data_IF_195590218920
#
_entry.id   IF_195590218920
#
_cell.length_a   1.000
_cell.length_b   1.000
_cell.length_c   1.000
_cell.angle_alpha   90.00
_cell.angle_beta   90.00
_cell.angle_gamma   90.00
#
_symmetry.space_group_name_H-M   'P 1'
#
loop_
_entity.id
_entity.type
_entity.pdbx_description
1 polymer ?
#
# COMPACT_ATOMS: atom_id res chain seq x y z
N UNK A 1 -26.60 -2.01 5.76
CA UNK A 1 -27.21 -0.20 6.03
C UNK A 1 -25.88 0.29 5.63
N UNK A 2 -25.99 1.40 4.52
CA UNK A 2 -24.66 2.05 4.11
C UNK A 2 -24.68 2.82 5.39
N UNK A 3 -23.30 2.58 5.62
CA UNK A 3 -22.74 3.74 6.90
C UNK A 3 -22.83 5.16 6.46
N UNK A 4 -22.80 5.56 5.29
CA UNK A 4 -22.68 6.96 4.91
C UNK A 4 -24.04 7.83 5.17
N UNK A 5 -25.24 6.91 5.61
CA UNK A 5 -26.94 7.25 5.70
C UNK A 5 -26.92 8.00 7.15
N UNK A 6 -26.24 7.23 7.96
CA UNK A 6 -25.58 7.67 8.90
C UNK A 6 -25.33 9.44 9.55
N UNK A 7 -26.49 9.95 10.31
CA UNK A 7 -26.26 11.36 10.83
C UNK A 7 -24.09 11.80 11.33
N UNK A 8 -23.97 10.13 12.07
CA UNK A 8 -23.06 10.76 12.74
C UNK A 8 -21.60 10.42 12.00
N UNK A 9 -22.04 9.55 11.24
CA UNK A 9 -20.75 8.79 10.14
C UNK A 9 -20.58 10.28 9.31
N UNK A 10 -21.56 11.15 8.46
CA UNK A 10 -21.77 12.16 7.96
C UNK A 10 -20.84 13.27 8.31
N UNK A 11 -20.82 13.46 10.17
CA UNK A 11 -20.67 14.51 10.64
C UNK A 11 -19.02 14.23 10.67
N UNK A 12 -18.69 12.94 11.17
CA UNK A 12 -17.33 12.50 11.32
C UNK A 12 -16.41 12.94 9.86
N UNK A 13 -16.94 12.61 9.11
CA UNK A 13 -16.57 12.70 7.49
C UNK A 13 -16.41 14.29 7.11
N UNK A 14 -16.83 15.05 7.47
CA UNK A 14 -17.00 17.02 7.34
C UNK A 14 -15.90 17.10 8.06
N UNK A 15 -15.65 16.85 9.54
CA UNK A 15 -15.24 16.98 10.36
C UNK A 15 -13.29 16.67 10.07
N UNK A 16 -13.48 15.53 9.32
CA UNK A 16 -11.82 15.03 9.01
C UNK A 16 -11.75 15.99 7.85
N UNK A 17 -12.36 15.90 6.49
CA UNK A 17 -12.28 16.66 5.77
C UNK A 17 -11.55 18.07 5.49
N UNK A 18 -12.40 18.44 7.01
CA UNK A 18 -12.29 20.19 7.18
C UNK A 18 -10.85 20.30 7.75
N UNK A 19 -10.39 19.16 8.74
CA UNK A 19 -8.81 19.10 9.66
C UNK A 19 -8.69 18.89 8.30
N UNK A 20 -7.89 17.87 7.52
CA UNK A 20 -7.19 17.81 6.26
C UNK A 20 -6.94 18.44 5.56
N UNK A 21 -8.19 19.29 4.89
CA UNK A 21 -7.90 20.66 4.04
C UNK A 21 -7.44 21.78 4.41
N UNK A 22 -7.26 22.35 5.91
CA UNK A 22 -6.67 22.80 6.34
C UNK A 22 -5.40 22.50 6.90
N UNK A 23 -5.19 21.46 7.08
CA UNK A 23 -3.51 20.65 7.08
C UNK A 23 -2.75 21.15 5.66
N UNK A 24 -3.78 20.65 4.77
CA UNK A 24 -2.90 20.58 3.40
C UNK A 24 -2.94 21.89 2.62
N UNK A 25 -3.56 23.03 2.92
CA UNK A 25 -3.32 24.33 2.73
C UNK A 25 -2.22 24.77 3.20
N UNK A 26 -1.38 24.28 4.09
CA UNK A 26 0.31 24.49 4.22
C UNK A 26 1.28 24.03 3.78
N UNK A 27 1.05 23.00 3.05
CA UNK A 27 1.77 22.66 1.97
C UNK A 27 1.48 23.07 0.50
N UNK A 28 3.07 23.90 0.12
CA UNK A 28 3.06 24.67 -1.05
C UNK A 28 3.40 23.41 -2.75
N UNK A 29 4.15 22.56 -2.10
CA UNK A 29 4.64 21.39 -3.00
C UNK A 29 4.20 19.97 -2.95
N UNK A 30 3.43 19.61 -1.66
CA UNK A 30 3.44 18.43 -1.49
C UNK A 30 1.62 17.99 -1.56
N UNK A 31 1.50 17.07 -2.31
CA UNK A 31 -0.14 16.41 -2.92
C UNK A 31 -0.72 15.45 -1.72
N UNK A 32 -1.86 15.72 -1.87
CA UNK A 32 -2.37 14.69 -0.29
C UNK A 32 -3.79 14.24 -1.14
N UNK A 33 -3.47 12.76 -0.85
CA UNK A 33 -5.06 11.85 -1.17
C UNK A 33 -5.34 11.00 -0.07
N UNK A 34 -6.52 11.39 0.48
CA UNK A 34 -7.03 10.39 1.76
C UNK A 34 -8.03 9.66 0.48
N UNK A 35 -8.39 8.56 0.91
CA UNK A 35 -9.68 7.79 1.13
C UNK A 35 -10.20 6.84 2.34
N UNK A 36 -11.56 6.86 2.36
CA UNK A 36 -12.06 5.49 3.40
C UNK A 36 -13.48 4.69 2.72
N UNK A 37 -13.36 3.55 2.84
CA UNK A 37 -14.56 3.21 1.97
C UNK A 37 -15.18 1.52 3.32
N UNK A 38 -15.85 1.43 2.95
CA UNK A 38 -16.89 0.42 3.56
C UNK A 38 -17.27 -0.57 2.34
N UNK A 39 -17.09 -2.28 2.51
CA UNK A 39 -17.65 -2.82 1.84
C UNK A 39 -18.75 -2.94 1.95
N UNK A 40 -19.42 -2.07 2.52
CA UNK A 40 -21.27 -1.53 2.68
C UNK A 40 -21.75 -0.65 1.74
N UNK A 41 -21.29 -0.66 0.96
CA UNK A 41 -21.44 0.81 0.09
C UNK A 41 -20.47 0.61 -1.01
N UNK A 42 -20.71 1.33 -2.05
CA UNK A 42 -20.08 1.81 -3.40
C UNK A 42 -19.48 2.72 -3.63
N UNK A 43 -19.70 4.02 -3.12
CA UNK A 43 -18.84 5.01 -2.79
C UNK A 43 -18.05 5.02 -1.74
N UNK A 44 -17.08 5.71 -1.37
CA UNK A 44 -16.02 5.66 -0.59
C UNK A 44 -17.11 6.68 -0.16
N UNK A 45 -16.61 6.78 1.81
CA UNK A 45 -16.81 7.24 2.95
C UNK A 45 -16.13 8.80 3.13
N UNK A 46 -14.74 8.30 2.48
CA UNK A 46 -13.99 9.43 2.28
C UNK A 46 -13.40 9.40 0.81
N UNK A 47 -13.45 10.54 0.17
CA UNK A 47 -12.70 10.81 -0.93
C UNK A 47 -11.57 12.34 -1.13
N UNK A 48 -10.56 12.19 -0.99
CA UNK A 48 -10.16 13.73 -0.53
C UNK A 48 -8.77 13.55 -1.40
N UNK A 49 -8.67 14.76 -2.13
CA UNK A 49 -7.59 15.56 -2.60
C UNK A 49 -7.05 16.56 -2.24
N UNK A 50 -6.14 16.87 -2.24
CA UNK A 50 -5.51 18.27 -2.27
C UNK A 50 -4.25 18.25 -3.65
N UNK A 51 -4.14 19.28 -4.48
CA UNK A 51 -4.13 19.44 -5.38
C UNK A 51 -2.97 20.79 -5.26
N UNK A 52 -1.49 21.24 -4.43
CA UNK A 52 -1.00 22.06 -3.95
C UNK A 52 -0.30 23.13 -5.21
N UNK A 53 -0.39 24.20 -5.13
CA UNK A 53 -0.04 25.09 -5.89
C UNK A 53 1.17 25.50 -6.82
N UNK A 54 2.04 24.71 -6.54
CA UNK A 54 3.31 24.10 -7.30
C UNK A 54 3.48 22.52 -7.28
N UNK A 55 3.50 22.00 -8.31
CA UNK A 55 3.65 20.82 -9.38
C UNK A 55 4.67 20.79 -9.81
N UNK A 56 5.07 19.65 -9.84
CA UNK A 56 6.13 18.93 -10.72
C UNK A 56 5.33 18.97 -12.24
N UNK A 57 5.94 19.70 -13.59
CA UNK A 57 5.56 19.54 -14.60
C UNK A 57 5.39 18.85 -15.69
N UNK A 58 6.10 17.68 -15.00
CA UNK A 58 5.63 15.86 -15.22
C UNK A 58 4.75 15.55 -15.37
N UNK A 59 4.34 15.57 -13.75
CA UNK A 59 3.30 14.94 -13.21
C UNK A 59 1.78 14.97 -13.61
N UNK A 60 1.07 14.98 -12.82
CA UNK A 60 -0.49 15.00 -13.17
C UNK A 60 -0.84 16.55 -12.80
N UNK A 61 -1.72 17.59 -13.60
CA UNK A 61 -1.93 18.49 -13.31
C UNK A 61 -2.76 18.99 -12.35
N UNK A 62 -3.61 17.76 -11.97
CA UNK A 62 -4.76 17.97 -10.84
C UNK A 62 -4.61 16.69 -10.55
N UNK A 63 -4.97 16.90 -8.79
CA UNK A 63 -4.58 15.24 -7.98
C UNK A 63 -6.14 15.02 -7.76
N UNK A 64 -6.56 13.50 -7.96
CA UNK A 64 -7.65 13.36 -8.29
C UNK A 64 -7.30 11.58 -7.36
N UNK A 65 -8.73 11.06 -7.17
CA UNK A 65 -9.15 9.32 -6.95
C UNK A 65 -7.99 8.69 -7.99
N UNK A 66 -7.65 8.83 -9.06
CA UNK A 66 -6.87 7.83 -10.30
C UNK A 66 -5.16 8.32 -10.57
N UNK A 67 -5.22 9.73 -9.39
CA UNK A 67 -3.77 9.92 -9.58
C UNK A 67 -2.68 9.11 -8.58
N UNK A 68 -1.55 8.66 -9.52
CA UNK A 68 -0.73 7.91 -8.93
C UNK A 68 0.33 8.13 -8.10
N UNK A 69 0.70 7.51 -7.16
CA UNK A 69 1.84 7.62 -6.64
C UNK A 69 2.67 6.10 -6.31
N UNK A 70 4.15 6.59 -5.78
CA UNK A 70 4.53 5.17 -5.37
C UNK A 70 4.30 4.76 -3.40
N UNK A 71 3.65 3.30 -3.67
CA UNK A 71 3.06 2.97 -2.47
C UNK A 71 4.28 2.72 -1.64
N UNK A 72 5.62 2.48 -2.01
CA UNK A 72 6.74 1.94 -0.73
C UNK A 72 6.10 0.80 -0.42
N UNK A 73 6.91 0.55 0.75
CA UNK A 73 6.66 -0.53 1.87
C UNK A 73 5.05 -1.23 1.78
N UNK A 74 3.89 -0.05 1.45
CA UNK A 74 2.87 -0.83 0.81
C UNK A 74 2.88 -2.22 0.10
N UNK A 75 3.54 -2.39 -0.80
CA UNK A 75 3.64 -3.49 -1.43
C UNK A 75 4.10 -5.35 -0.95
N UNK A 76 4.79 -5.20 0.45
CA UNK A 76 4.72 -6.06 0.97
C UNK A 76 3.25 -7.13 1.03
N UNK A 77 2.22 -6.15 1.33
CA UNK A 77 1.15 -6.84 1.72
C UNK A 77 0.51 -7.91 0.04
N UNK A 78 1.13 -7.17 -1.36
CA UNK A 78 0.92 -7.85 -2.06
C UNK A 78 1.92 -8.73 -2.62
N UNK A 79 2.93 -9.44 -1.92
CA UNK A 79 3.93 -9.91 -1.93
C UNK A 79 3.61 -10.86 -0.85
N UNK A 80 2.85 -10.73 0.30
CA UNK A 80 2.61 -11.56 1.21
C UNK A 80 0.92 -12.76 0.23
N UNK A 81 0.21 -11.69 -0.07
CA UNK A 81 -0.74 -12.63 -0.69
C UNK A 81 -0.34 -13.23 -2.05
N UNK A 82 0.99 -12.83 -2.72
CA UNK A 82 1.11 -13.73 -3.95
C UNK A 82 1.49 -14.92 -3.34
N UNK A 83 2.75 -14.93 -2.20
CA UNK A 83 3.31 -16.46 -1.59
C UNK A 83 2.32 -16.94 -1.11
N UNK A 84 1.16 -16.78 -0.55
CA UNK A 84 0.49 -17.60 0.12
C UNK A 84 -0.74 -18.43 -0.80
N UNK A 85 -1.02 -17.60 -2.18
CA UNK A 85 -1.52 -17.94 -3.03
C UNK A 85 -0.48 -19.27 -3.55
N UNK A 86 0.68 -19.25 -3.39
CA UNK A 86 1.52 -20.04 -3.79
C UNK A 86 1.53 -20.90 -3.44
N UNK A 87 0.91 -21.53 -2.26
CA UNK A 87 1.10 -22.70 -1.03
C UNK A 87 1.83 -24.03 -2.16
N UNK A 88 2.85 -24.42 -1.75
CA UNK A 88 3.32 -25.87 -2.34
C UNK A 88 5.28 -25.49 -2.65
N UNK A 89 5.18 -23.91 -2.78
CA UNK A 89 6.86 -24.30 -2.57
C UNK A 89 8.02 -24.49 -1.71
N UNK A 90 8.89 -24.89 -3.00
CA UNK A 90 10.35 -25.44 -1.61
C UNK A 90 11.30 -24.49 -2.13
N UNK A 91 12.13 -24.55 -1.42
CA UNK A 91 13.03 -22.94 -1.53
C UNK A 91 14.54 -23.38 -2.65
N UNK A 92 14.68 -24.63 -3.06
CA UNK A 92 15.95 -24.89 -3.74
C UNK A 92 15.97 -24.26 -4.91
N UNK A 93 15.04 -23.25 -5.74
CA UNK A 93 15.19 -22.53 -7.09
C UNK A 93 15.63 -21.52 -6.95
N UNK A 94 16.58 -20.79 -7.13
CA UNK A 94 16.74 -18.94 -6.70
C UNK A 94 18.01 -18.52 -7.70
N UNK A 95 18.26 -17.35 -8.37
CA UNK A 95 19.44 -17.04 -9.15
C UNK A 95 20.34 -17.20 -8.40
N UNK A 96 21.73 -18.04 -8.73
CA UNK A 96 23.23 -17.87 -8.00
C UNK A 96 23.79 -17.00 -8.09
N UNK A 97 23.44 -16.04 -8.19
CA UNK A 97 24.61 -14.82 -7.61
C UNK A 97 24.14 -13.93 -6.58
N UNK A 98 22.76 -14.18 -6.55
CA UNK A 98 22.27 -13.20 -5.00
C UNK A 98 22.51 -14.29 -3.64
N UNK A 99 22.88 -15.43 -3.89
CA UNK A 99 23.44 -16.44 -2.91
C UNK A 99 24.84 -16.32 -2.89
N UNK A 100 25.91 -15.72 -3.36
CA UNK A 100 27.47 -15.81 -3.40
C UNK A 100 27.37 -14.57 -2.57
N UNK A 101 26.96 -13.90 -2.43
CA UNK A 101 26.74 -12.38 -1.49
C UNK A 101 25.81 -12.64 -0.09
N UNK A 102 24.78 -13.68 -0.22
CA UNK A 102 23.71 -13.72 0.89
C UNK A 102 23.85 -14.82 1.96
N UNK A 103 24.89 -15.81 1.57
CA UNK A 103 25.52 -16.83 2.35
C UNK A 103 26.80 -16.57 3.14
N UNK A 104 26.98 -15.16 2.87
CA UNK A 104 28.25 -14.62 4.13
C UNK A 104 28.14 -13.85 5.00
N UNK A 105 26.48 -13.92 4.96
CA UNK A 105 26.47 -12.81 6.18
C UNK A 105 25.44 -13.86 7.30
N UNK A 106 26.09 -13.68 8.76
CA UNK A 106 25.52 -14.14 9.54
C UNK A 106 24.66 -14.08 10.45
N UNK A 107 23.68 -14.54 11.00
CA UNK A 107 22.27 -14.46 11.66
C UNK A 107 22.74 -13.42 12.72
N UNK A 108 21.83 -12.42 12.43
CA UNK A 108 21.79 -11.31 13.63
C UNK A 108 21.13 -12.08 14.79
N UNK A 109 20.39 -12.98 14.90
CA UNK A 109 19.25 -13.54 16.03
C UNK A 109 19.08 -14.61 15.64
N UNK A 110 19.09 -15.81 16.66
CA UNK A 110 18.39 -17.10 16.27
C UNK A 110 17.16 -16.85 15.41
N UNK A 111 16.91 -18.17 14.66
CA UNK A 111 15.46 -18.28 14.01
C UNK A 111 14.15 -18.09 15.12
N UNK A 112 13.47 -17.22 14.41
CA UNK A 112 11.90 -16.76 15.34
C UNK A 112 12.32 -16.50 16.42
N UNK A 113 13.42 -15.89 17.12
CA UNK A 113 13.44 -15.40 18.51
C UNK A 113 13.46 -13.95 18.31
N UNK A 114 13.22 -13.26 17.60
CA UNK A 114 13.34 -11.75 17.75
C UNK A 114 12.56 -11.47 15.70
N UNK A 115 11.65 -10.37 16.00
CA UNK A 115 11.11 -9.96 15.26
C UNK A 115 11.93 -8.71 14.62
N UNK A 116 12.12 -9.05 13.13
CA UNK A 116 13.03 -7.90 12.76
C UNK A 116 12.67 -7.66 11.33
N UNK A 117 12.72 -6.22 10.60
CA UNK A 117 12.13 -5.29 9.95
C UNK A 117 13.32 -5.73 8.58
N UNK A 118 12.33 -6.65 7.65
CA UNK A 118 13.86 -6.77 6.71
C UNK A 118 13.29 -6.62 5.08
N UNK A 119 13.55 -5.70 4.48
CA UNK A 119 13.12 -5.72 2.93
C UNK A 119 13.55 -6.84 2.36
N UNK A 120 15.13 -7.45 2.65
CA UNK A 120 15.72 -8.60 1.76
C UNK A 120 14.44 -10.04 1.93
N UNK A 121 14.17 -10.04 3.57
CA UNK A 121 13.01 -11.15 3.44
C UNK A 121 11.89 -11.36 2.32
N UNK A 122 11.25 -9.83 2.26
CA UNK A 122 10.30 -9.81 1.15
C UNK A 122 11.01 -10.49 0.02
N UNK A 123 12.31 -9.80 -0.80
CA UNK A 123 12.83 -9.99 -1.68
C UNK A 123 12.75 -11.24 -2.49
N UNK A 124 13.24 -12.20 -0.79
CA UNK A 124 13.97 -13.44 -1.11
C UNK A 124 12.08 -14.51 -1.00
N UNK A 125 11.40 -13.80 -0.45
CA UNK A 125 10.12 -14.06 -0.58
C UNK A 125 9.52 -13.87 -2.17
N UNK A 126 9.28 -12.68 -2.73
CA UNK A 126 9.21 -12.79 -4.23
C UNK A 126 9.94 -13.18 -5.48
N UNK A 127 11.04 -13.79 -5.11
CA UNK A 127 12.11 -14.67 -5.81
C UNK A 127 11.11 -16.20 -5.70
N UNK A 128 11.36 -16.59 -4.60
CA UNK A 128 10.52 -17.89 -4.08
C UNK A 128 9.48 -17.94 -4.82
N UNK A 129 8.12 -17.22 -4.59
CA UNK A 129 7.31 -16.93 -5.71
C UNK A 129 7.33 -17.06 -7.30
N UNK A 130 8.08 -16.29 -7.77
CA UNK A 130 8.71 -16.23 -8.83
C UNK A 130 8.94 -17.58 -9.73
N UNK A 131 10.00 -17.87 -9.06
CA UNK A 131 10.54 -19.78 -9.15
C UNK A 131 9.68 -20.30 -8.94
N UNK A 132 8.73 -20.64 -8.00
CA UNK A 132 7.60 -21.35 -8.07
C UNK A 132 7.02 -21.59 -9.79
N UNK A 133 6.25 -20.18 -9.39
CA UNK A 133 5.19 -20.09 -10.65
C UNK A 133 5.73 -20.08 -12.11
N UNK A 134 6.89 -19.86 -12.33
CA UNK A 134 7.86 -19.98 -13.73
C UNK A 134 7.65 -18.91 -14.62
N UNK A 135 6.77 -17.30 -13.56
CA UNK A 135 6.75 -16.29 -14.39
C UNK A 135 6.99 -15.14 -13.70
N UNK A 136 7.51 -13.98 -13.96
CA UNK A 136 7.98 -13.13 -13.34
C UNK A 136 7.21 -12.65 -12.12
N UNK A 137 7.37 -12.70 -10.87
CA UNK A 137 6.96 -11.96 -9.64
C UNK A 137 5.52 -10.77 -9.99
N UNK A 138 5.90 -10.30 -10.70
CA UNK A 138 5.28 -9.09 -11.14
C UNK A 138 3.83 -9.51 -12.00
N UNK A 139 4.14 -10.70 -12.63
CA UNK A 139 3.36 -11.44 -13.70
C UNK A 139 2.67 -12.03 -12.38
N UNK A 140 2.96 -12.88 -11.61
CA UNK A 140 2.25 -13.32 -10.80
C UNK A 140 1.18 -12.38 -9.81
N UNK A 141 1.56 -11.58 -9.49
CA UNK A 141 0.79 -10.29 -8.99
C UNK A 141 -0.15 -9.64 -9.61
N UNK A 142 0.00 -9.68 -10.86
CA UNK A 142 -0.81 -9.30 -11.51
C UNK A 142 -2.08 -9.89 -12.15
N UNK A 143 -1.60 -11.22 -12.57
CA UNK A 143 -2.51 -11.87 -12.66
C UNK A 143 -3.49 -12.97 -11.57
N UNK A 144 -3.01 -13.13 -10.69
CA UNK A 144 -3.02 -13.68 -9.04
C UNK A 144 -3.73 -12.97 -8.33
N UNK A 145 -3.74 -11.91 -8.30
CA UNK A 145 -3.54 -11.20 -7.18
C UNK A 145 -4.54 -9.82 -7.92
N UNK A 146 -4.47 -9.33 -8.84
CA UNK A 146 -4.59 -7.47 -9.01
C UNK A 146 -5.92 -7.76 -10.15
N UNK A 147 -5.59 -8.44 -10.79
CA UNK A 147 -6.79 -8.93 -11.91
C UNK A 147 -7.85 -9.50 -11.79
N UNK A 148 -7.90 -10.86 -10.50
CA UNK A 148 -9.07 -11.10 -10.17
C UNK A 148 -9.72 -10.06 -9.11
N UNK A 149 -8.92 -9.00 -8.74
CA UNK A 149 -10.12 -8.12 -7.57
C UNK A 149 -10.20 -7.11 -8.78
N UNK A 150 -10.13 -6.85 -9.64
CA UNK A 150 -10.55 -5.76 -10.61
C UNK A 150 -9.55 -5.00 -10.85
N UNK A 151 -8.28 -4.73 -10.41
CA UNK A 151 -7.21 -3.68 -10.21
C UNK A 151 -6.77 -3.55 -11.28
N UNK A 152 -6.48 -2.12 -11.76
CA UNK A 152 -5.92 -1.89 -13.47
C UNK A 152 -4.91 -1.35 -13.40
N UNK A 153 -4.69 0.03 -12.42
CA UNK A 153 -4.01 0.61 -12.40
C UNK A 153 -2.68 0.85 -11.07
N UNK A 154 -2.58 -0.29 -10.56
CA UNK A 154 -1.85 -0.44 -10.03
C UNK A 154 -0.58 -1.30 -10.24
N UNK A 155 0.83 -0.88 -10.42
CA UNK A 155 1.41 -1.83 -11.47
C UNK A 155 2.88 -1.69 -10.52
N UNK A 156 3.44 -2.53 -11.28
CA UNK A 156 5.08 -2.55 -11.26
C UNK A 156 6.01 -1.75 -11.76
N UNK A 157 5.23 -1.17 -13.16
CA UNK A 157 5.94 -0.52 -14.29
C UNK A 157 5.77 0.92 -14.43
N UNK A 158 6.24 1.95 -14.41
CA UNK A 158 5.99 3.08 -13.87
C UNK A 158 5.19 3.27 -15.16
N UNK A 159 3.98 4.45 -14.79
CA UNK A 159 3.23 4.60 -15.24
C UNK A 159 3.18 5.82 -16.07
N UNK A 160 2.77 6.26 -17.38
CA UNK A 160 2.95 7.89 -17.83
C UNK A 160 2.91 8.93 -16.37
N UNK A 161 3.61 9.64 -16.91
CA UNK A 161 4.29 10.82 -15.79
C UNK A 161 2.52 11.53 -15.79
N UNK A 162 2.15 11.86 -16.41
CA UNK A 162 0.85 12.41 -16.67
C UNK A 162 -0.34 12.07 -15.70
N UNK A 163 0.06 10.77 -15.59
CA UNK A 163 -0.95 9.95 -14.21
C UNK A 163 -0.54 10.27 -12.59
N UNK A 164 0.68 10.75 -12.87
CA UNK A 164 1.68 10.66 -11.61
C UNK A 164 1.50 11.91 -10.87
N UNK A 165 1.39 11.83 -9.14
CA UNK A 165 2.19 12.60 -7.90
C UNK A 165 3.13 12.66 -8.07
N UNK A 166 3.80 13.36 -8.72
CA UNK A 166 5.29 13.57 -8.91
C UNK A 166 5.96 14.27 -7.96
N UNK A 167 6.52 14.77 -7.11
CA UNK A 167 7.04 15.86 -6.32
C UNK A 167 8.46 16.11 -7.10
N UNK A 168 8.48 17.39 -6.58
CA UNK A 168 9.63 18.17 -7.65
C UNK A 168 10.69 17.77 -6.97
N UNK A 169 11.07 17.22 -6.20
CA UNK A 169 12.76 16.70 -5.26
C UNK A 169 12.57 15.08 -6.79
N UNK A 170 11.99 14.60 -6.94
CA UNK A 170 11.79 13.64 -7.78
C UNK A 170 12.63 12.93 -9.07
N UNK A 171 14.00 13.09 -8.16
CA UNK A 171 15.30 12.63 -9.05
C UNK A 171 15.74 11.05 -9.64
N UNK A 172 14.83 10.17 -9.37
CA UNK A 172 14.91 9.26 -9.53
C UNK A 172 13.91 8.10 -10.64
N UNK A 173 13.13 8.95 -11.39
CA UNK A 173 12.11 8.82 -12.45
C UNK A 173 12.84 8.32 -13.11
N UNK A 174 14.39 8.23 -13.81
CA UNK A 174 15.41 7.93 -14.33
C UNK A 174 15.32 6.36 -14.46
N UNK A 175 16.06 6.13 -13.21
CA UNK A 175 16.42 5.13 -12.33
C UNK A 175 15.07 3.79 -12.24
N UNK A 176 13.81 4.26 -12.45
CA UNK A 176 12.64 3.87 -11.94
C UNK A 176 12.33 3.03 -13.45
N UNK A 177 12.76 3.43 -14.72
CA UNK A 177 12.87 2.98 -15.84
C UNK A 177 13.10 1.66 -16.19
N UNK A 178 14.43 1.68 -15.85
CA UNK A 178 15.21 0.34 -16.11
C UNK A 178 15.29 -0.99 -15.23
N UNK A 179 15.04 -0.78 -14.00
CA UNK A 179 14.66 -1.93 -13.64
C UNK A 179 13.09 -2.71 -13.09
N UNK A 180 13.05 -3.80 -14.50
CA UNK A 180 11.70 -4.43 -14.68
C UNK A 180 12.01 -5.05 -13.65
N UNK A 181 10.94 -5.02 -12.73
CA UNK A 181 10.58 -6.19 -11.42
C UNK A 181 10.43 -6.50 -10.60
N UNK A 182 11.07 -5.13 -9.90
CA UNK A 182 11.65 -5.24 -8.34
C UNK A 182 10.39 -4.97 -7.62
N UNK A 183 10.03 -5.54 -6.42
CA UNK A 183 8.72 -5.47 -5.81
C UNK A 183 8.62 -4.36 -4.65
N UNK A 184 9.28 -3.76 -4.72
CA UNK A 184 9.91 -2.24 -4.64
C UNK A 184 8.98 -1.02 -5.01
N UNK A 185 8.76 -1.35 -6.17
CA UNK A 185 8.44 0.00 -7.73
C UNK A 185 6.86 -0.59 -7.65
N UNK A 186 5.93 -0.67 -6.87
CA UNK A 186 4.63 -0.33 -6.88
C UNK A 186 4.06 0.61 -7.02
N UNK A 187 3.23 0.90 -7.96
CA UNK A 187 2.34 2.17 -8.30
C UNK A 187 0.85 1.72 -7.75
N UNK A 188 0.46 2.89 -7.21
CA UNK A 188 -1.18 2.71 -7.10
C UNK A 188 -1.76 4.19 -6.82
N UNK A 189 -3.14 3.92 -7.09
CA UNK A 189 -4.18 5.50 -6.22
C UNK A 189 -4.94 4.65 -5.24
N UNK A 190 -5.97 5.82 -4.58
CA UNK A 190 -6.27 5.77 -3.30
C UNK A 190 -7.60 4.64 -3.72
N UNK A 191 -8.36 4.94 -5.17
CA UNK A 191 -9.32 3.89 -5.55
C UNK A 191 -9.46 2.80 -6.22
N UNK A 192 -8.09 2.30 -6.36
CA UNK A 192 -7.34 0.93 -6.08
C UNK A 192 -6.71 0.29 -4.56
N UNK A 193 -6.44 1.05 -3.80
CA UNK A 193 -6.19 0.67 -2.56
C UNK A 193 -7.36 0.49 -1.69
N UNK A 194 -8.63 1.03 -1.88
CA UNK A 194 -9.75 0.41 -1.36
C UNK A 194 -10.34 -0.27 -1.84
N UNK A 195 -10.24 -1.04 -3.13
CA UNK A 195 -11.19 -1.86 -3.48
C UNK A 195 -11.54 -3.02 -2.63
N UNK A 196 -12.57 -3.51 -2.60
CA UNK A 196 -13.34 -4.45 -1.55
C UNK A 196 -12.52 -6.13 -1.65
N UNK A 197 -11.28 -6.09 -0.82
CA UNK A 197 -10.72 -7.23 -1.21
C UNK A 197 -11.60 -8.61 -1.00
N UNK A 198 -12.09 -8.85 -1.82
CA UNK A 198 -12.97 -10.40 -2.06
C UNK A 198 -12.18 -11.81 -1.64
N UNK A 199 -10.56 -11.23 -1.35
CA UNK A 199 -9.80 -12.28 -1.19
C UNK A 199 -9.57 -12.62 0.37
N UNK A 200 -10.02 -11.73 1.23
CA UNK A 200 -10.01 -11.75 2.68
C UNK A 200 -11.41 -12.48 3.38
N UNK A 201 -11.75 -13.03 2.84
CA UNK A 201 -13.58 -13.37 3.17
C UNK A 201 -13.40 -14.85 3.56
N UNK A 202 -12.09 -15.55 4.01
CA UNK A 202 -11.90 -16.86 4.21
C UNK A 202 -11.35 -17.43 5.28
N UNK A 203 -10.40 -16.17 5.22
CA UNK A 203 -8.75 -16.53 6.17
C UNK A 203 -8.31 -15.33 6.75
N UNK A 204 -9.16 -14.28 7.02
CA UNK A 204 -8.93 -12.72 7.53
C UNK A 204 -7.62 -13.17 8.66
N UNK A 205 -7.79 -14.24 9.94
CA UNK A 205 -7.15 -14.65 10.70
C UNK A 205 -5.77 -15.21 10.35
N UNK A 206 -5.24 -15.24 9.33
CA UNK A 206 -3.87 -15.88 8.58
C UNK A 206 -3.42 -14.85 8.10
N UNK A 207 -3.81 -13.77 7.32
CA UNK A 207 -3.61 -12.33 6.98
C UNK A 207 -2.62 -11.65 8.03
N UNK A 208 -3.05 -11.59 9.32
CA UNK A 208 -2.66 -10.67 10.75
C UNK A 208 -1.56 -11.20 10.86
N UNK A 209 -0.85 -10.26 10.70
CA UNK A 209 0.74 -10.47 11.54
C UNK A 209 1.56 -10.66 10.85
N UNK A 210 1.96 -11.10 9.93
CA UNK A 210 3.00 -11.57 8.84
C UNK A 210 3.55 -10.20 7.81
N UNK A 211 2.46 -8.94 7.61
CA UNK A 211 3.13 -7.84 6.91
C UNK A 211 2.77 -6.76 7.47
N UNK A 212 1.66 -6.97 8.04
CA UNK A 212 0.95 -5.63 9.16
C UNK A 212 1.62 -5.17 10.89
N UNK A 213 1.60 -4.38 10.97
CA UNK A 213 1.88 -3.37 11.62
C UNK A 213 1.39 -4.02 13.66
N UNK A 214 0.25 -3.89 13.19
CA UNK A 214 -1.12 -4.34 14.11
C UNK A 214 -0.64 -3.11 15.48
N UNK A 215 -2.05 -2.31 14.85
CA UNK A 215 -1.80 -1.45 16.68
C UNK A 215 -3.18 -2.01 17.61
N UNK A 216 -3.48 -1.94 19.04
CA UNK A 216 -4.06 -1.65 19.66
C UNK A 216 -4.45 -0.52 20.18
N UNK A 217 -5.65 0.18 20.41
CA UNK A 217 -6.07 1.02 21.10
C UNK A 217 -7.06 1.17 22.24
N UNK A 218 -7.33 1.27 23.28
CA UNK A 218 -8.65 0.95 24.05
C UNK A 218 -8.92 2.67 24.77
N UNK A 219 -8.37 4.06 24.08
CA UNK A 219 -9.11 4.90 24.38
C UNK A 219 -9.47 6.22 23.03
N UNK A 220 -10.04 5.40 21.94
CA UNK A 220 -10.24 5.89 20.69
C UNK A 220 -11.89 6.18 20.65
N UNK A 221 -12.67 5.04 21.92
CA UNK A 221 -14.23 5.24 21.67
C UNK A 221 -14.58 5.51 23.23
N UNK A 222 -15.78 5.88 23.05
CA UNK A 222 -16.44 6.59 24.58
C UNK A 222 -16.15 5.50 25.51
N UNK A 223 -16.58 4.32 25.06
CA UNK A 223 -16.61 3.09 26.17
C UNK A 223 -15.57 2.36 25.79
N UNK A 224 -14.33 3.10 25.78
CA UNK A 224 -12.50 2.51 25.90
C UNK A 224 -12.58 1.19 25.62
N UNK A 225 -13.57 0.61 24.44
CA UNK A 225 -13.10 -0.75 24.13
C UNK A 225 -11.79 -0.99 22.97
N UNK A 226 -11.36 -1.80 23.28
CA UNK A 226 -10.16 -2.21 22.43
C UNK A 226 -10.56 -1.87 20.87
N UNK A 227 -10.02 -1.47 20.04
CA UNK A 227 -10.02 -1.37 18.95
C UNK A 227 -8.69 -2.17 18.09
N UNK A 228 -8.60 -2.88 17.00
CA UNK A 228 -7.65 -3.20 16.48
C UNK A 228 -7.53 -2.66 15.22
N UNK A 229 -5.75 -1.94 14.75
CA UNK A 229 -5.65 -1.42 13.23
C UNK A 229 -4.60 -2.11 13.00
N UNK A 230 -5.19 -2.57 11.76
CA UNK A 230 -4.16 -3.54 10.79
C UNK A 230 -3.81 -2.41 10.05
N UNK A 231 -2.29 -1.22 9.93
CA UNK A 231 -1.83 -0.27 9.62
C UNK A 231 -0.44 -1.10 8.67
N UNK A 232 -0.08 -0.72 7.21
CA UNK A 232 0.65 -0.76 7.24
C UNK A 232 1.43 0.68 5.99
N UNK A 233 2.32 1.06 6.73
CA UNK A 233 3.24 2.09 6.47
C UNK A 233 4.09 1.97 4.60
N UNK A 234 4.07 2.57 4.26
CA UNK A 234 5.20 2.95 2.76
C UNK A 234 5.77 4.16 2.40
N UNK A 235 7.02 4.14 2.46
CA UNK A 235 7.90 5.41 2.38
C UNK A 235 8.85 4.98 1.17
N UNK A 236 9.49 5.89 0.27
CA UNK A 236 10.16 6.20 -0.97
C UNK A 236 10.15 7.51 -1.24
N UNK A 237 11.48 7.84 -0.69
CA UNK A 237 11.73 9.39 -0.76
C UNK A 237 10.85 10.60 -0.63
N UNK A 238 10.41 11.05 -0.98
CA UNK A 238 9.12 12.19 -0.99
C UNK A 238 7.97 11.19 -1.35
N UNK A 239 7.58 10.24 -0.99
CA UNK A 239 6.48 9.71 -1.29
C UNK A 239 6.04 8.97 0.26
N UNK A 240 4.92 9.55 0.21
CA UNK A 240 4.60 8.18 1.81
C UNK A 240 2.87 8.04 1.92
N UNK A 241 2.55 6.48 1.74
CA UNK A 241 2.00 5.56 1.93
C UNK A 241 1.18 4.94 3.46
N UNK A 242 0.20 4.78 3.12
CA UNK A 242 -0.34 4.06 4.53
C UNK A 242 -1.53 3.45 3.50
N UNK A 243 -1.99 1.90 3.93
CA UNK A 243 -2.61 1.16 4.24
C UNK A 243 -3.64 0.81 4.87
N UNK A 244 -4.56 0.87 5.86
CA UNK A 244 -5.10 0.29 7.24
C UNK A 244 -6.61 -0.34 7.38
N UNK A 245 -6.63 -1.10 7.82
CA UNK A 245 -7.95 -2.02 8.13
C UNK A 245 -8.80 -2.27 9.18
N UNK A 246 -9.33 -1.77 9.45
CA UNK A 246 -10.46 -1.91 10.95
C UNK A 246 -11.39 -2.56 10.85
N UNK A 247 -11.36 -4.00 11.29
CA UNK A 247 -12.40 -4.87 11.02
C UNK A 247 -13.28 -4.46 11.52
N UNK A 248 -13.36 -4.15 12.71
CA UNK A 248 -14.68 -4.11 13.94
C UNK A 248 -15.76 -3.32 13.32
N UNK A 249 -15.30 -2.10 12.32
CA UNK A 249 -15.91 -0.80 11.76
C UNK A 249 -16.44 -1.09 9.87
N UNK A 250 -15.14 -2.60 9.14
CA UNK A 250 -15.73 -3.01 8.42
C UNK A 250 -14.79 -2.06 7.67
N UNK A 251 -13.58 -1.02 7.85
CA UNK A 251 -13.52 -0.09 7.12
C UNK A 251 -12.05 -0.39 6.97
N UNK A 252 -11.69 0.19 5.65
CA UNK A 252 -10.40 0.47 4.69
C UNK A 252 -9.92 1.83 4.39
N UNK A 253 -8.82 2.25 5.01
CA UNK A 253 -8.46 3.74 5.13
C UNK A 253 -7.01 3.25 3.93
N UNK A 254 -6.99 4.36 3.08
CA UNK A 254 -5.35 4.54 2.30
C UNK A 254 -5.50 6.36 2.16
N UNK A 255 -4.15 6.52 2.23
CA UNK A 255 -3.46 7.44 2.85
C UNK A 255 -2.28 7.76 2.06
N UNK A 256 -2.18 8.40 0.70
CA UNK A 256 -0.88 8.63 -0.43
C UNK A 256 -0.29 10.00 -0.38
N UNK A 257 0.65 10.66 -0.05
CA UNK A 257 1.36 11.91 0.20
C UNK A 257 2.68 11.49 -1.06
N UNK A 258 2.88 12.73 -1.67
CA UNK A 258 3.87 13.03 -2.60
C UNK A 258 4.00 14.25 -2.61
N UNK A 259 5.93 14.92 -1.80
CA UNK A 259 6.04 15.97 -2.01
C UNK A 259 6.88 16.10 -0.61
N UNK A 260 8.28 17.76 -0.79
CA UNK A 260 8.89 17.55 -0.05
C UNK A 260 8.99 18.16 1.47
N UNK A 261 7.48 18.47 2.16
CA UNK A 261 7.19 19.35 3.07
C UNK A 261 6.79 18.33 4.12
#
# INVERSE_FOLDING_TARGET
MSPNSHPAVQTAVSALEKAVNGLAESFNSTTVSIGAKSPHEEASLVDLHNTPPVLDPRGASEINASAVYRIGSVYKVSTMLATLRACGVRMYILPLNFWDNFEKREPVFATSTSPLYSNIAFLVLSLVVESASKIPFSDVVQKHILNPASISSTTYTKPDDKAGAISLDDYNIELDSENHGSPRRQYSNTKELLLKPVTFASSARMFIGSSWEIIRADNITSDERLVEFYPKGGDGDTYHAMLGLVPDYDLVIGILTSGPE
#
